data_IF_574129076192
#
_entry.id   IF_574129076192
#
_cell.length_a   1.000
_cell.length_b   1.000
_cell.length_c   1.000
_cell.angle_alpha   90.00
_cell.angle_beta   90.00
_cell.angle_gamma   90.00
#
_symmetry.space_group_name_H-M   'P 1'
#
loop_
_entity.id
_entity.type
_entity.pdbx_description
1 polymer ?
#
# COMPACT_ATOMS: atom_id res chain seq x y z
N UNK A 1 16.45 16.04 -4.07
CA UNK A 1 15.39 16.99 -3.50
C UNK A 1 14.57 16.69 -2.58
N UNK A 2 14.59 17.63 -1.16
CA UNK A 2 13.91 16.97 -0.14
C UNK A 2 12.24 17.59 -0.58
N UNK A 3 11.75 16.52 -0.80
CA UNK A 3 9.94 16.69 -0.68
C UNK A 3 9.30 16.61 0.51
N UNK A 4 8.34 17.74 0.63
CA UNK A 4 7.48 18.10 1.98
C UNK A 4 6.80 17.01 2.20
N UNK A 5 6.01 16.96 3.10
CA UNK A 5 5.25 15.46 3.61
C UNK A 5 3.59 15.27 2.63
N UNK A 6 3.52 16.76 2.73
CA UNK A 6 2.49 17.25 1.38
C UNK A 6 2.78 16.52 0.13
N UNK A 7 3.60 17.12 -0.22
CA UNK A 7 4.38 16.80 -1.90
C UNK A 7 4.18 15.13 -1.79
N UNK A 8 4.82 14.63 -1.05
CA UNK A 8 4.65 12.47 -1.16
C UNK A 8 3.55 12.35 -0.54
N UNK A 9 2.68 12.46 0.15
CA UNK A 9 1.34 12.46 0.29
C UNK A 9 0.90 12.19 -1.55
N UNK A 10 0.55 13.46 -1.89
CA UNK A 10 0.08 13.63 -2.98
C UNK A 10 1.04 12.93 -4.08
N UNK A 11 2.02 12.42 -3.89
CA UNK A 11 2.64 11.32 -4.82
C UNK A 11 1.91 9.91 -4.56
N UNK A 12 1.87 9.69 -3.28
CA UNK A 12 1.41 8.24 -2.87
C UNK A 12 0.17 8.27 -3.43
N UNK A 13 -0.38 9.43 -3.50
CA UNK A 13 -2.19 9.60 -3.68
C UNK A 13 -2.48 9.41 -5.40
N UNK A 14 -1.30 9.91 -6.26
CA UNK A 14 -1.47 10.03 -7.72
C UNK A 14 -0.50 8.39 -7.99
N UNK A 15 0.44 8.39 -7.08
CA UNK A 15 0.84 7.34 -8.16
C UNK A 15 0.23 6.02 -7.84
N UNK A 16 -0.95 5.72 -7.02
CA UNK A 16 -1.92 4.60 -6.60
C UNK A 16 -2.70 4.67 -8.39
N UNK A 17 -3.29 6.03 -8.52
CA UNK A 17 -4.26 6.26 -9.39
C UNK A 17 -3.53 5.86 -10.69
N UNK A 18 -2.68 6.15 -11.27
CA UNK A 18 -1.33 6.14 -12.42
C UNK A 18 -1.44 4.61 -12.56
N UNK A 19 -0.94 3.96 -11.59
CA UNK A 19 -0.48 2.19 -11.44
C UNK A 19 -2.02 1.21 -11.82
N UNK A 20 -2.69 2.01 -11.58
CA UNK A 20 -4.04 1.40 -11.55
C UNK A 20 -4.58 1.35 -12.86
N UNK A 21 -4.44 2.78 -13.62
CA UNK A 21 -4.57 3.27 -15.43
C UNK A 21 -3.95 2.22 -15.82
N UNK A 22 -2.35 1.90 -15.55
CA UNK A 22 -1.34 1.27 -16.64
C UNK A 22 -1.78 -0.13 -16.38
N UNK A 23 -2.48 -0.58 -15.27
CA UNK A 23 -2.26 -1.77 -14.74
C UNK A 23 -4.18 -2.27 -15.55
N UNK A 24 -5.29 -1.67 -15.40
CA UNK A 24 -6.32 -1.84 -16.00
C UNK A 24 -6.94 -0.89 -17.23
N UNK A 25 -5.92 -0.61 -17.90
CA UNK A 25 -6.70 0.79 -18.75
C UNK A 25 -8.10 0.91 -18.70
N UNK A 26 -8.54 0.55 -17.63
CA UNK A 26 -9.84 1.06 -17.33
C UNK A 26 -9.57 2.70 -16.86
N UNK A 27 -10.96 3.99 -16.44
CA UNK A 27 -10.84 5.27 -15.42
C UNK A 27 -10.65 4.50 -14.13
N UNK A 28 -9.24 4.99 -13.99
CA UNK A 28 -9.10 5.20 -12.28
C UNK A 28 -9.95 5.48 -11.45
N UNK A 29 -10.50 6.22 -11.58
CA UNK A 29 -11.29 7.34 -11.34
C UNK A 29 -12.67 6.84 -10.72
N UNK A 30 -13.28 5.95 -11.37
CA UNK A 30 -14.62 5.11 -11.05
C UNK A 30 -14.20 3.73 -10.39
N UNK A 31 -12.77 3.67 -9.84
CA UNK A 31 -12.55 2.39 -9.26
C UNK A 31 -13.42 2.74 -7.64
N UNK A 32 -14.16 1.28 -7.68
CA UNK A 32 -14.49 1.41 -5.77
C UNK A 32 -13.08 2.09 -5.12
N UNK A 33 -12.17 1.64 -4.99
CA UNK A 33 -11.17 1.93 -3.97
C UNK A 33 -10.88 3.42 -4.02
N UNK A 34 -10.76 3.91 -5.30
CA UNK A 34 -10.90 5.70 -5.43
C UNK A 34 -11.85 6.19 -4.56
N UNK A 35 -13.33 5.82 -5.14
CA UNK A 35 -14.52 6.23 -4.42
C UNK A 35 -14.48 6.30 -2.92
N UNK A 36 -13.91 5.16 -2.17
CA UNK A 36 -13.67 4.80 -0.51
C UNK A 36 -13.06 5.77 -0.27
N UNK A 37 -11.47 5.68 -0.82
CA UNK A 37 -10.59 6.65 -0.33
C UNK A 37 -10.71 7.65 -0.32
N UNK A 38 -11.61 8.33 -1.30
CA UNK A 38 -12.43 10.06 -1.38
C UNK A 38 -13.25 10.11 0.13
N UNK A 39 -13.97 9.48 0.23
CA UNK A 39 -15.02 9.20 1.06
C UNK A 39 -14.26 9.27 2.65
N UNK A 40 -13.42 8.39 2.79
CA UNK A 40 -12.33 8.16 3.82
C UNK A 40 -11.22 9.51 4.32
N UNK A 41 -10.93 11.24 3.11
CA UNK A 41 -10.30 11.90 3.11
C UNK A 41 -11.40 12.85 3.68
N UNK A 42 -12.70 12.54 3.15
CA UNK A 42 -14.00 14.05 3.45
C UNK A 42 -14.32 13.61 4.96
N UNK A 43 -14.50 12.17 5.42
CA UNK A 43 -14.37 11.76 6.95
C UNK A 43 -13.22 12.83 7.81
N UNK A 44 -12.22 12.30 7.49
CA UNK A 44 -11.40 13.18 7.68
C UNK A 44 -11.28 14.73 8.01
N UNK A 45 -11.22 15.79 6.77
CA UNK A 45 -11.17 16.99 6.60
C UNK A 45 -12.30 17.32 7.60
N UNK A 46 -13.84 16.41 7.54
CA UNK A 46 -14.81 16.28 8.55
C UNK A 46 -14.63 16.46 10.08
N UNK A 47 -13.52 15.92 10.36
CA UNK A 47 -12.95 15.49 11.93
C UNK A 47 -14.01 13.98 12.12
N UNK A 48 -14.64 13.90 11.72
CA UNK A 48 -16.03 12.02 11.89
C UNK A 48 -14.65 11.18 11.91
N UNK A 49 -13.80 11.18 10.81
CA UNK A 49 -12.25 10.33 11.39
C UNK A 49 -10.99 10.94 12.08
N UNK A 50 -10.81 10.72 12.94
CA UNK A 50 -9.55 10.74 13.56
C UNK A 50 -8.90 9.55 14.49
N UNK A 51 -7.74 10.01 15.22
CA UNK A 51 -6.81 9.40 15.54
C UNK A 51 -7.62 8.35 16.66
N UNK A 52 -8.90 9.10 18.25
CA UNK A 52 -9.76 8.51 18.63
C UNK A 52 -10.03 7.05 18.14
N UNK A 53 -10.62 7.21 17.11
CA UNK A 53 -11.97 6.38 16.13
C UNK A 53 -11.04 5.93 14.80
N UNK A 54 -10.24 5.66 14.88
CA UNK A 54 -9.17 5.27 13.80
C UNK A 54 -9.15 3.72 13.83
N UNK A 55 -9.03 3.24 15.20
CA UNK A 55 -8.94 2.09 15.02
C UNK A 55 -10.74 0.95 15.47
N UNK A 56 -10.92 1.63 15.78
CA UNK A 56 -12.52 1.15 15.50
C UNK A 56 -13.09 1.12 13.90
N UNK A 57 -12.84 2.28 13.42
CA UNK A 57 -13.50 2.15 11.84
C UNK A 57 -12.82 0.99 11.24
N UNK A 58 -11.16 1.02 11.09
CA UNK A 58 -10.47 -0.12 10.54
C UNK A 58 -11.23 -0.99 11.04
N UNK A 59 -11.22 -1.54 12.35
CA UNK A 59 -12.40 -2.67 12.66
C UNK A 59 -13.46 -2.81 12.21
N UNK A 60 -14.41 -1.89 11.90
CA UNK A 60 -15.77 -2.14 10.98
C UNK A 60 -15.30 -2.27 9.55
N UNK A 61 -14.39 -2.01 8.89
CA UNK A 61 -14.19 -2.43 7.61
C UNK A 61 -13.68 -3.74 7.63
N UNK A 62 -13.71 -4.33 8.50
CA UNK A 62 -13.43 -5.81 8.34
C UNK A 62 -14.63 -6.64 8.35
N UNK A 63 -15.41 -6.09 9.16
CA UNK A 63 -16.65 -7.22 9.44
C UNK A 63 -17.64 -7.44 8.69
N UNK A 64 -17.41 -6.69 7.58
CA UNK A 64 -18.72 -6.92 6.41
C UNK A 64 -18.12 -7.83 5.41
N UNK A 65 -16.89 -8.59 5.31
CA UNK A 65 -16.30 -9.46 4.28
C UNK A 65 -16.70 -10.95 4.60
N UNK A 66 -17.93 -11.57 4.29
CA UNK A 66 -18.12 -12.70 4.79
C UNK A 66 -18.14 -13.20 2.70
N UNK A 67 -16.76 -13.58 2.79
CA UNK A 67 -16.78 -14.56 1.35
C UNK A 67 -15.63 -14.74 0.58
N UNK A 68 -15.12 -15.60 0.48
CA UNK A 68 -13.94 -16.02 -0.43
C UNK A 68 -12.43 -14.66 -0.81
N UNK A 69 -11.68 -15.28 -0.76
CA UNK A 69 -10.64 -14.18 -1.04
C UNK A 69 -10.24 -13.68 -3.07
N UNK A 70 -10.47 -14.91 -3.35
CA UNK A 70 -10.04 -15.43 -5.01
C UNK A 70 -10.46 -14.45 -6.03
N UNK A 71 -11.98 -13.45 -5.85
CA UNK A 71 -12.48 -12.34 -6.63
C UNK A 71 -13.05 -11.41 -5.92
N UNK A 72 -12.29 -10.80 -4.74
CA UNK A 72 -12.54 -10.05 -4.06
C UNK A 72 -12.54 -8.51 -4.53
N UNK A 73 -12.84 -7.79 -4.94
CA UNK A 73 -12.57 -6.38 -5.93
C UNK A 73 -12.36 -5.54 -4.46
N UNK A 74 -13.35 -5.79 -3.40
CA UNK A 74 -13.89 -5.36 -2.34
C UNK A 74 -12.56 -5.54 -1.31
N UNK A 75 -11.61 -6.17 -1.57
CA UNK A 75 -10.82 -6.90 -0.19
C UNK A 75 -9.22 -6.00 -0.52
N UNK A 76 -9.02 -5.85 -1.96
CA UNK A 76 -7.95 -4.95 -2.47
C UNK A 76 -8.29 -3.55 -1.96
N UNK A 77 -9.66 -3.39 -2.33
CA UNK A 77 -10.17 -2.15 -2.63
C UNK A 77 -9.98 -1.12 -0.80
N UNK A 78 -10.05 -2.05 -0.03
CA UNK A 78 -9.58 -1.52 1.40
C UNK A 78 -8.08 -1.03 2.22
N UNK A 79 -7.28 -1.45 1.22
CA UNK A 79 -5.93 -1.49 1.35
C UNK A 79 -5.50 -0.02 0.84
N UNK A 80 -6.07 0.38 -0.28
CA UNK A 80 -5.64 1.16 -1.23
C UNK A 80 -6.54 2.55 -0.65
N UNK A 81 -8.02 2.09 -0.43
CA UNK A 81 -8.71 3.22 0.07
C UNK A 81 -8.47 3.88 1.58
N UNK A 82 -7.69 3.21 2.74
CA UNK A 82 -7.11 3.76 3.76
C UNK A 82 -6.16 4.53 3.55
N UNK A 83 -5.38 4.95 2.43
CA UNK A 83 -4.35 6.32 2.38
C UNK A 83 -4.30 7.28 3.35
N UNK A 84 -5.95 7.96 2.90
CA UNK A 84 -6.13 9.33 3.64
C UNK A 84 -5.69 9.04 5.06
N UNK A 85 -5.92 8.05 5.84
CA UNK A 85 -5.58 8.00 6.97
C UNK A 85 -4.36 7.47 7.70
N UNK A 86 -3.28 7.47 6.63
CA UNK A 86 -2.09 7.17 6.81
C UNK A 86 -1.46 8.58 7.12
N UNK A 87 -2.10 9.65 6.77
CA UNK A 87 -1.63 11.05 6.61
C UNK A 87 -1.42 11.07 8.38
N UNK A 88 -2.94 10.83 9.41
CA UNK A 88 -3.11 11.07 10.72
C UNK A 88 -1.60 10.77 11.62
N UNK A 89 -1.01 9.99 10.96
CA UNK A 89 0.21 8.97 11.31
C UNK A 89 1.34 9.26 11.09
N UNK A 90 1.81 10.28 9.98
CA UNK A 90 3.29 10.60 9.86
C UNK A 90 3.92 11.22 11.39
N UNK A 91 3.14 11.52 12.24
CA UNK A 91 4.19 12.00 13.53
C UNK A 91 4.08 10.73 14.64
N UNK A 92 3.47 9.40 14.25
CA UNK A 92 3.31 8.41 15.18
C UNK A 92 3.75 7.57 14.03
N UNK A 93 4.98 6.93 13.74
CA UNK A 93 5.23 5.80 12.77
C UNK A 93 4.54 5.07 13.37
N UNK A 94 4.23 4.49 14.54
CA UNK A 94 4.43 3.02 15.41
C UNK A 94 3.09 2.71 15.99
N UNK A 95 1.53 3.99 15.61
CA UNK A 95 0.50 3.86 15.72
C UNK A 95 -0.26 2.59 15.28
N UNK A 96 -0.11 1.81 13.83
CA UNK A 96 -0.70 0.92 13.15
C UNK A 96 -0.33 -0.35 14.30
N UNK A 97 1.26 -0.30 15.36
CA UNK A 97 1.44 -1.11 15.66
C UNK A 97 1.01 -1.44 17.29
N UNK A 98 0.49 -0.25 17.79
CA UNK A 98 0.06 -0.04 19.18
C UNK A 98 -1.72 -0.75 18.51
N UNK A 99 -1.81 -0.38 17.31
CA UNK A 99 -3.46 -0.72 16.87
C UNK A 99 -3.70 -2.34 17.20
N UNK A 100 -2.20 -3.29 17.29
CA UNK A 100 -2.66 -4.42 17.06
C UNK A 100 -3.31 -5.58 17.92
N UNK A 101 -2.80 -5.23 19.34
CA UNK A 101 -3.34 -5.71 20.06
C UNK A 101 -5.72 -5.44 20.35
N UNK A 102 -5.72 -4.21 20.04
CA UNK A 102 -6.75 -4.05 20.06
C UNK A 102 -7.35 -4.80 18.86
N UNK A 103 -7.00 -5.28 17.89
CA UNK A 103 -7.33 -5.99 16.56
C UNK A 103 -7.83 -7.55 16.96
N UNK A 104 -6.71 -7.83 17.87
CA UNK A 104 -6.77 -9.41 17.97
C UNK A 104 -8.25 -9.89 19.53
N UNK A 105 -8.87 -8.86 20.33
CA UNK A 105 -9.73 -8.71 21.04
C UNK A 105 -10.97 -8.59 20.64
N UNK A 106 -11.39 -8.38 19.25
CA UNK A 106 -12.22 -7.51 18.23
C UNK A 106 -12.83 -8.78 17.73
N UNK A 107 -11.82 -10.07 17.12
CA UNK A 107 -12.29 -11.31 16.60
C UNK A 107 -12.00 -12.24 17.23
N UNK A 108 -12.86 -12.90 17.59
CA UNK A 108 -12.41 -14.37 18.14
C UNK A 108 -13.09 -15.41 16.92
N UNK A 109 -13.66 -14.88 15.75
CA UNK A 109 -14.77 -16.05 14.61
C UNK A 109 -14.25 -15.82 13.26
N UNK A 110 -12.95 -15.81 12.95
CA UNK A 110 -12.14 -16.75 12.04
C UNK A 110 -10.63 -15.83 11.62
N UNK A 111 -9.91 -16.89 11.53
CA UNK A 111 -8.46 -16.72 10.80
C UNK A 111 -8.24 -15.45 10.00
N UNK A 112 -9.20 -15.86 8.86
CA UNK A 112 -8.68 -14.78 7.65
C UNK A 112 -9.22 -12.94 7.79
N UNK A 113 -10.23 -13.51 8.77
CA UNK A 113 -10.17 -11.28 8.54
C UNK A 113 -9.29 -10.99 9.78
N UNK A 114 -8.66 -11.40 10.60
CA UNK A 114 -7.49 -11.37 11.18
C UNK A 114 -5.82 -10.90 10.59
N UNK A 115 -5.99 -12.01 10.06
CA UNK A 115 -4.83 -11.79 8.72
C UNK A 115 -4.72 -10.74 7.93
N UNK A 116 -6.30 -10.54 7.84
CA UNK A 116 -6.54 -9.37 6.38
C UNK A 116 -6.01 -7.76 7.22
N UNK A 117 -6.59 -7.95 8.45
CA UNK A 117 -6.57 -6.83 9.45
C UNK A 117 -5.13 -6.30 9.51
N UNK A 118 -4.39 -7.52 9.78
CA UNK A 118 -2.70 -7.20 10.06
C UNK A 118 -1.87 -6.92 8.63
N UNK A 119 -2.45 -7.17 6.93
CA UNK A 119 -1.84 -7.10 6.15
C UNK A 119 -1.88 -5.71 5.98
N UNK A 120 -3.23 -4.60 6.39
CA UNK A 120 -3.46 -3.23 6.23
C UNK A 120 -2.60 -2.55 7.08
N UNK A 121 -2.13 -3.15 8.34
CA UNK A 121 -1.23 -2.20 9.29
C UNK A 121 0.45 -2.58 8.95
N UNK A 122 0.36 -3.43 8.25
CA UNK A 122 1.76 -3.53 7.96
C UNK A 122 1.75 -2.62 6.73
N UNK A 123 1.57 -2.37 5.32
CA UNK A 123 0.76 -1.53 4.78
C UNK A 123 0.78 -0.45 4.85
N UNK A 124 0.31 0.07 5.93
CA UNK A 124 0.60 1.40 6.36
C UNK A 124 1.76 1.39 7.42
N UNK A 125 2.18 0.70 8.11
CA UNK A 125 3.60 0.98 8.34
C UNK A 125 4.51 0.86 7.58
N UNK A 126 4.66 0.58 5.95
CA UNK A 126 5.76 0.24 5.22
C UNK A 126 5.24 1.48 4.77
N UNK A 127 4.41 1.77 4.26
CA UNK A 127 3.85 3.28 3.46
C UNK A 127 4.52 4.47 4.70
N UNK A 128 4.43 4.66 5.93
CA UNK A 128 4.50 5.72 6.50
C UNK A 128 5.57 5.55 6.69
N UNK A 129 6.58 4.62 6.58
CA UNK A 129 8.24 4.51 6.33
C UNK A 129 8.79 5.15 5.50
N UNK A 130 8.38 4.77 4.59
CA UNK A 130 8.20 5.86 2.64
C UNK A 130 7.87 7.42 2.91
N UNK A 131 6.85 7.40 3.39
CA UNK A 131 6.62 9.09 3.90
C UNK A 131 7.56 9.87 4.84
N UNK A 132 8.60 9.28 5.74
CA UNK A 132 8.92 9.71 6.84
C UNK A 132 10.38 9.22 6.84
N UNK A 133 10.97 8.58 6.17
CA UNK A 133 12.37 8.04 6.06
C UNK A 133 12.68 8.19 4.88
N UNK A 134 13.12 9.01 3.86
CA UNK A 134 13.69 8.39 2.27
C UNK A 134 15.66 8.42 2.73
N UNK A 135 15.96 8.48 3.71
CA UNK A 135 17.59 8.44 3.79
C UNK A 135 17.98 7.11 3.90
N UNK A 136 17.39 6.16 4.75
CA UNK A 136 16.99 4.94 5.46
C UNK A 136 16.31 3.61 4.92
N UNK A 137 16.09 3.82 3.85
CA UNK A 137 15.08 2.57 3.31
C UNK A 137 15.47 1.60 3.58
N UNK A 138 16.26 1.33 3.10
CA UNK A 138 17.51 0.01 3.23
C UNK A 138 17.69 -0.03 5.01
N UNK A 139 17.97 0.37 5.76
CA UNK A 139 18.16 0.17 7.27
C UNK A 139 17.13 -0.08 7.68
N UNK A 140 15.63 0.47 7.31
CA UNK A 140 14.29 0.02 8.15
C UNK A 140 13.54 -0.92 7.45
N UNK A 141 13.92 -1.39 6.01
CA UNK A 141 13.62 -2.53 5.64
C UNK A 141 14.33 -3.86 6.50
N UNK A 142 15.32 -3.34 7.08
CA UNK A 142 15.78 -4.58 8.01
C UNK A 142 15.25 -4.47 9.38
N UNK A 143 14.78 -3.16 9.87
CA UNK A 143 13.77 -2.97 11.09
C UNK A 143 12.47 -3.64 10.81
N UNK A 144 12.11 -3.95 9.74
CA UNK A 144 10.70 -4.80 9.23
C UNK A 144 11.21 -6.62 9.99
N UNK A 145 12.43 -6.95 9.80
CA UNK A 145 12.10 -8.51 10.10
C UNK A 145 12.26 -8.27 11.64
N UNK A 146 12.49 -6.94 12.39
CA UNK A 146 12.81 -7.13 13.71
C UNK A 146 11.03 -6.74 14.51
N UNK A 147 10.80 -5.66 13.47
CA UNK A 147 9.23 -5.48 14.12
C UNK A 147 8.14 -6.54 14.02
N UNK A 148 8.22 -7.20 12.68
CA UNK A 148 7.07 -7.90 12.14
C UNK A 148 7.82 -9.62 12.38
N UNK A 149 8.65 -10.03 12.93
CA UNK A 149 9.10 -11.33 13.36
C UNK A 149 7.90 -12.00 13.33
N UNK A 150 8.13 -13.39 12.11
CA UNK A 150 7.01 -14.17 12.18
C UNK A 150 6.76 -15.08 13.44
N UNK A 151 7.39 -15.17 14.28
CA UNK A 151 7.70 -15.78 15.50
C UNK A 151 6.61 -15.31 16.45
N UNK A 152 6.69 -13.76 16.54
CA UNK A 152 5.76 -13.15 17.50
C UNK A 152 4.44 -12.78 16.85
N UNK A 153 3.92 -12.47 15.51
CA UNK A 153 2.79 -12.29 14.66
C UNK A 153 3.09 -13.07 13.65
N UNK A 154 2.31 -14.52 13.62
CA UNK A 154 2.11 -15.16 12.50
C UNK A 154 1.07 -14.52 11.77
N UNK A 155 1.96 -14.61 10.18
CA UNK A 155 0.78 -13.69 9.11
C UNK A 155 1.22 -14.34 7.71
N UNK A 156 0.87 -14.62 6.76
CA UNK A 156 1.49 -14.85 5.98
C UNK A 156 2.23 -13.88 4.98
N UNK A 157 1.91 -12.26 5.55
CA UNK A 157 3.05 -11.06 4.85
C UNK A 157 4.30 -10.98 5.35
N UNK A 158 4.11 -11.40 6.79
CA UNK A 158 5.54 -10.97 7.63
C UNK A 158 6.56 -12.48 7.04
N UNK A 159 5.76 -13.81 7.03
CA UNK A 159 6.79 -14.55 6.20
C UNK A 159 6.96 -14.61 5.29
N UNK A 160 6.43 -14.01 3.90
CA UNK A 160 7.06 -13.41 2.55
C UNK A 160 7.54 -12.17 2.48
N UNK A 161 7.07 -11.05 3.21
CA UNK A 161 8.61 -9.85 3.81
C UNK A 161 9.64 -10.73 4.15
N UNK A 162 9.61 -11.37 4.83
CA UNK A 162 11.23 -12.26 5.30
C UNK A 162 12.06 -12.61 3.97
N UNK A 163 11.22 -13.72 3.64
CA UNK A 163 11.68 -13.72 2.13
C UNK A 163 12.45 -13.04 0.94
N UNK A 164 11.63 -11.72 0.94
CA UNK A 164 11.70 -10.60 0.20
C UNK A 164 13.19 -9.92 0.67
N UNK A 165 13.21 -9.49 1.81
CA UNK A 165 14.74 -9.06 2.40
C UNK A 165 15.82 -9.75 2.48
N UNK A 166 15.67 -11.32 2.61
CA UNK A 166 16.60 -12.20 2.04
C UNK A 166 16.97 -11.83 0.97
N UNK A 167 16.35 -11.97 -0.20
CA UNK A 167 16.30 -11.95 -1.22
C UNK A 167 17.11 -11.23 -1.88
N UNK A 168 16.59 -9.45 -1.26
CA UNK A 168 17.20 -8.40 -1.42
C UNK A 168 18.75 -8.28 -1.04
N UNK A 169 18.87 -9.11 0.17
CA UNK A 169 20.49 -9.07 0.24
C UNK A 169 21.12 -10.28 -0.39
N UNK A 170 20.54 -11.27 -0.99
CA UNK A 170 21.48 -12.00 -1.82
C UNK A 170 21.25 -11.35 -3.14
N UNK A 171 20.71 -10.06 -3.26
CA UNK A 171 20.70 -9.95 -5.20
C UNK A 171 19.92 -10.89 -5.76
N UNK A 172 19.28 -11.56 -5.47
CA UNK A 172 17.88 -12.33 -6.04
C UNK A 172 17.11 -11.31 -7.03
N UNK A 173 16.66 -11.68 -8.30
CA UNK A 173 15.97 -11.04 -9.59
C UNK A 173 14.68 -11.42 -9.00
N UNK A 174 13.62 -10.35 -9.37
CA UNK A 174 11.88 -10.16 -9.22
C UNK A 174 11.76 -12.14 -9.53
N UNK A 175 12.00 -12.48 -10.89
CA UNK A 175 11.91 -13.93 -10.83
C UNK A 175 12.06 -14.81 -9.81
N UNK A 176 13.26 -14.96 -9.22
CA UNK A 176 13.87 -15.70 -8.17
C UNK A 176 12.63 -15.60 -6.96
N UNK A 177 12.36 -14.49 -6.56
CA UNK A 177 11.49 -13.70 -5.74
C UNK A 177 9.87 -14.35 -5.79
N UNK A 178 9.40 -13.38 -7.10
CA UNK A 178 8.19 -14.34 -7.55
C UNK A 178 8.18 -16.08 -7.25
N UNK A 179 9.11 -16.85 -7.76
CA UNK A 179 8.74 -17.97 -7.64
C UNK A 179 9.07 -18.51 -6.54
N UNK A 180 10.11 -18.11 -5.14
CA UNK A 180 9.45 -18.26 -4.43
C UNK A 180 8.23 -17.61 -3.55
N UNK A 181 8.43 -17.18 -3.69
CA UNK A 181 6.65 -16.49 -3.41
C UNK A 181 5.20 -17.33 -3.55
N UNK A 182 5.32 -17.97 -4.67
CA UNK A 182 3.90 -18.62 -5.46
C UNK A 182 3.15 -20.02 -4.84
N UNK A 183 2.84 -19.07 -3.60
CA UNK A 183 1.67 -19.84 -2.72
C UNK A 183 0.18 -19.33 -3.37
N UNK A 184 -0.79 -20.03 -3.78
CA UNK A 184 -1.75 -19.77 -4.84
C UNK A 184 -2.90 -19.44 -3.89
N UNK A 185 -2.84 -19.23 -2.19
CA UNK A 185 -3.81 -18.75 -1.61
C UNK A 185 -3.46 -17.41 -0.55
N UNK A 186 -2.73 -16.49 -1.25
CA UNK A 186 -2.25 -15.54 -0.67
C UNK A 186 -1.94 -14.44 -1.35
N UNK A 187 -3.21 -14.10 -2.48
CA UNK A 187 -2.75 -12.93 -3.37
C UNK A 187 -2.30 -11.38 -2.66
N UNK A 188 -3.20 -11.08 -1.84
CA UNK A 188 -2.71 -9.52 -1.55
C UNK A 188 -1.24 -9.80 -0.43
N UNK A 189 -0.74 -10.85 0.51
CA UNK A 189 0.53 -10.89 0.42
C UNK A 189 1.27 -10.77 0.29
N UNK A 190 1.01 -11.46 -1.11
CA UNK A 190 1.73 -11.53 -2.10
C UNK A 190 2.01 -10.39 -2.95
N UNK A 191 1.30 -9.54 -3.25
CA UNK A 191 1.34 -8.58 -4.11
C UNK A 191 1.90 -7.21 -3.30
N UNK A 192 1.61 -7.05 -1.70
CA UNK A 192 2.33 -6.24 -0.76
C UNK A 192 4.12 -6.42 -0.61
N UNK A 193 4.35 -8.31 -0.36
CA UNK A 193 5.86 -8.05 -0.85
C UNK A 193 6.18 -8.18 -2.11
N UNK A 194 5.54 -8.07 -2.94
CA UNK A 194 6.26 -7.98 -4.58
C UNK A 194 6.27 -6.74 -4.87
N UNK A 195 5.29 -5.95 -4.17
CA UNK A 195 5.29 -4.35 -4.62
C UNK A 195 6.72 -3.80 -3.52
N UNK A 196 6.59 -4.16 -2.78
CA UNK A 196 8.24 -3.73 -1.87
C UNK A 196 9.22 -4.13 -2.69
N UNK A 197 9.25 -5.09 -2.73
CA UNK A 197 10.49 -6.05 -3.54
C UNK A 197 10.85 -4.40 -4.78
N UNK A 198 9.59 -4.29 -5.48
CA UNK A 198 10.10 -3.57 -6.93
C UNK A 198 10.48 -1.98 -6.68
N UNK A 199 9.08 -1.82 -5.63
CA UNK A 199 10.16 -0.46 -4.98
C UNK A 199 11.59 -0.42 -4.32
N UNK A 200 11.45 -1.16 -3.42
CA UNK A 200 12.81 -0.95 -2.39
C UNK A 200 14.16 -0.70 -3.81
N UNK A 201 14.10 -2.23 -4.53
CA UNK A 201 15.68 -1.73 -5.96
C UNK A 201 15.46 -1.13 -6.81
N UNK A 202 14.26 -0.30 -6.70
CA UNK A 202 14.40 0.65 -7.30
C UNK A 202 13.75 1.95 -7.03
N UNK A 203 14.21 2.60 -6.15
CA UNK A 203 13.11 3.73 -5.20
C UNK A 203 13.00 4.92 -5.85
N UNK A 204 14.62 5.54 -6.59
CA UNK A 204 14.76 6.86 -7.33
C UNK A 204 14.11 6.63 -8.85
N UNK A 205 13.40 5.52 -9.24
CA UNK A 205 13.10 5.42 -10.53
C UNK A 205 11.53 4.68 -10.93
N UNK A 206 10.23 5.81 -10.45
CA UNK A 206 9.32 5.95 -10.45
C UNK A 206 8.45 4.63 -11.85
N UNK A 207 9.23 5.00 -13.06
CA UNK A 207 8.69 4.19 -14.04
C UNK A 207 9.52 2.58 -13.83
N UNK A 208 10.65 2.63 -13.65
CA UNK A 208 11.44 1.52 -13.66
C UNK A 208 10.28 0.74 -12.43
N UNK A 209 10.39 1.11 -11.45
CA UNK A 209 9.77 0.49 -10.36
C UNK A 209 8.60 -0.36 -11.08
N UNK A 210 7.57 0.53 -11.48
CA UNK A 210 6.35 0.14 -12.10
C UNK A 210 5.98 -1.23 -12.99
N UNK A 211 7.47 -0.72 -13.86
CA UNK A 211 7.78 -1.16 -15.02
C UNK A 211 8.01 -3.12 -14.50
N UNK A 212 8.60 -3.20 -13.56
CA UNK A 212 9.28 -4.61 -12.23
C UNK A 212 7.74 -4.52 -12.42
N UNK A 213 7.08 -4.09 -11.59
CA UNK A 213 5.85 -5.03 -10.60
C UNK A 213 4.83 -5.41 -12.34
N UNK A 214 4.92 -4.35 -13.25
CA UNK A 214 4.29 -4.90 -14.50
C UNK A 214 4.68 -6.84 -14.60
N UNK A 215 5.87 -6.93 -14.59
CA UNK A 215 6.12 -8.20 -14.93
C UNK A 215 6.10 -9.64 -14.02
N UNK A 216 5.47 -9.37 -13.14
CA UNK A 216 4.83 -10.09 -12.49
C UNK A 216 3.30 -11.07 -12.90
N UNK A 217 2.97 -12.23 -12.04
CA UNK A 217 1.85 -12.82 -12.52
C UNK A 217 0.66 -11.96 -12.84
N UNK A 218 -0.14 -12.04 -14.31
CA UNK A 218 -0.91 -11.29 -14.29
C UNK A 218 -2.31 -11.41 -13.38
N UNK A 219 -2.66 -12.16 -12.36
CA UNK A 219 -3.30 -12.25 -11.56
C UNK A 219 -3.07 -11.33 -10.22
N UNK A 220 -1.82 -11.40 -10.09
CA UNK A 220 -1.35 -9.98 -9.17
C UNK A 220 -1.02 -8.71 -9.84
N UNK A 221 -0.87 -8.71 -10.84
CA UNK A 221 0.12 -7.23 -11.58
C UNK A 221 -0.79 -6.17 -11.44
N UNK A 222 -2.22 -6.03 -11.24
CA UNK A 222 -2.43 -4.82 -10.97
C UNK A 222 -2.24 -4.38 -9.77
N UNK A 223 -2.58 -5.43 -8.48
CA UNK A 223 -2.52 -4.63 -7.37
C UNK A 223 -0.80 -4.53 -7.16
N UNK A 224 0.06 -5.17 -7.66
CA UNK A 224 1.59 -5.10 -7.48
C UNK A 224 1.55 -3.75 -7.95
N UNK A 225 1.27 -3.75 -9.19
CA UNK A 225 1.59 -2.21 -9.98
C UNK A 225 1.07 -1.12 -8.66
N UNK A 226 -0.42 -0.96 -8.67
CA UNK A 226 -1.17 -0.08 -8.16
C UNK A 226 -0.03 0.62 -6.71
N UNK A 227 -0.09 -1.02 -5.98
CA UNK A 227 1.12 -0.82 -4.57
C UNK A 227 2.38 0.01 -4.70
N UNK A 228 2.98 -0.65 -5.97
CA UNK A 228 4.47 -0.30 -6.01
C UNK A 228 4.67 1.46 -6.49
N UNK A 229 3.58 1.56 -7.20
CA UNK A 229 3.27 3.17 -7.85
C UNK A 229 2.92 4.01 -6.57
N UNK A 230 2.43 3.79 -5.75
CA UNK A 230 1.72 4.48 -4.05
C UNK A 230 2.99 4.71 -3.43
N UNK A 231 3.97 3.61 -3.65
CA UNK A 231 5.12 3.85 -2.44
C UNK A 231 6.10 4.74 -3.19
N UNK A 232 6.18 4.12 -4.88
CA UNK A 232 7.40 5.34 -5.14
C UNK A 232 7.02 6.59 -5.29
N UNK A 233 5.65 6.42 -5.91
CA UNK A 233 4.53 8.20 -5.43
C UNK A 233 5.20 8.78 -4.17
N UNK A 234 5.03 8.07 -3.40
CA UNK A 234 5.32 8.68 -1.41
C UNK A 234 7.17 8.85 -1.12
N UNK A 235 7.99 7.75 -2.20
CA UNK A 235 8.71 7.86 -2.17
C UNK A 235 9.72 9.17 -3.27
N UNK A 236 8.74 9.50 -4.16
CA UNK A 236 9.24 10.54 -5.46
C UNK A 236 8.95 11.63 -5.25
N UNK A 237 7.47 11.91 -4.86
CA UNK A 237 6.83 13.13 -4.53
C UNK A 237 5.64 13.20 -5.90
N UNK A 238 4.66 14.33 -5.46
CA UNK A 238 3.91 14.51 -6.94
C UNK A 238 4.57 15.36 -7.68
N UNK A 239 5.73 16.00 -7.64
CA UNK A 239 6.20 16.66 -8.66
C UNK A 239 6.99 15.55 -9.82
N UNK A 240 7.65 14.47 -9.67
CA UNK A 240 8.19 13.69 -10.28
C UNK A 240 7.14 13.34 -10.96
N UNK A 241 5.79 12.65 -10.59
CA UNK A 241 5.01 11.76 -11.25
C UNK A 241 4.36 12.85 -12.09
N UNK A 242 3.72 13.95 -11.61
CA UNK A 242 2.88 14.72 -12.76
C UNK A 242 3.77 15.35 -13.75
N UNK A 243 5.31 15.30 -13.91
CA UNK A 243 5.45 16.02 -15.22
C UNK A 243 5.93 14.80 -15.83
N UNK A 244 6.03 13.59 -15.76
CA UNK A 244 5.76 12.29 -17.02
C UNK A 244 4.19 11.53 -17.37
N UNK A 245 3.33 12.23 -16.53
CA UNK A 245 2.24 12.25 -16.93
C UNK A 245 1.04 13.32 -17.25
N UNK A 246 1.95 14.54 -17.50
CA UNK A 246 1.74 15.68 -17.67
C UNK A 246 0.50 15.78 -19.07
N UNK A 247 0.71 15.23 -19.94
CA UNK A 247 0.01 15.08 -20.98
C UNK A 247 -1.47 14.67 -21.26
N UNK A 248 -1.28 13.01 -20.19
CA UNK A 248 -2.73 12.49 -20.08
C UNK A 248 -3.66 13.33 -18.91
N UNK A 249 -3.13 14.25 -18.02
CA UNK A 249 -3.51 15.04 -16.77
C UNK A 249 -4.26 16.04 -17.69
N UNK A 250 -3.66 16.61 -18.84
CA UNK A 250 -4.28 17.73 -19.60
C UNK A 250 -4.97 17.49 -20.50
N UNK A 251 -5.31 15.91 -20.88
CA UNK A 251 -6.47 15.60 -21.51
C UNK A 251 -7.94 15.04 -21.10
N UNK A 252 -7.65 15.14 -19.83
CA UNK A 252 -8.40 14.30 -18.67
C UNK A 252 -9.14 15.17 -17.86
N UNK A 253 -10.56 16.08 -18.00
CA UNK A 253 -11.04 16.99 -16.87
C UNK A 253 -11.30 16.20 -15.35
N UNK A 254 -11.49 14.80 -15.51
CA UNK A 254 -11.71 14.61 -14.08
C UNK A 254 -10.10 14.03 -13.33
N UNK A 255 -9.65 14.05 -14.16
CA UNK A 255 -8.05 14.15 -13.35
C UNK A 255 -7.30 15.58 -12.90
N UNK A 256 -7.71 16.80 -13.65
CA UNK A 256 -7.81 17.83 -13.33
C UNK A 256 -8.60 18.34 -12.01
N UNK A 257 -9.75 17.90 -11.99
CA UNK A 257 -10.24 18.08 -10.76
C UNK A 257 -9.89 17.08 -9.21
N UNK A 258 -9.30 15.95 -9.29
CA UNK A 258 -8.75 15.29 -8.33
C UNK A 258 -7.16 15.97 -8.10
N UNK A 259 -6.69 16.85 -8.91
CA UNK A 259 -5.43 17.34 -8.89
C UNK A 259 -5.52 18.62 -7.64
N UNK A 260 -7.29 19.28 -7.59
CA UNK A 260 -7.45 20.20 -7.37
C UNK A 260 -7.54 20.12 -5.27
N UNK A 261 -8.41 18.35 -5.14
CA UNK A 261 -8.69 17.96 -3.94
C UNK A 261 -7.60 17.70 -3.37
N UNK A 262 -6.50 17.02 -3.76
CA UNK A 262 -5.19 16.55 -3.03
C UNK A 262 -4.64 18.26 -2.57
#
# INVERSE_FOLDING_TARGET
MHHNTYDRFGGSWWGGIIGQTIANQADALTQSWVLERRQIAEMLLSEKLNRTNLASFLASQSADSRLNEVNNEKYHSNLLSLLPSIILQTDEPNLYLRLMPNLKSVQANSNIVFSQNINILIWGYLLTTVLNHQTHLWEQALSIEEIFNPNLIPNPLTEKLSIVLQGIKSGSSLQQITEQLSSKDQLQATAIALAWYCFVTTPHDFKLSVQRAARVDSKLSWLTITLTSTLSGAYNGMTVILDNWRTDIEQNQSWQLEIICC
#
